data_IF_699643150884
#
_entry.id   IF_699643150884
#
_cell.length_a   1.000
_cell.length_b   1.000
_cell.length_c   1.000
_cell.angle_alpha   90.00
_cell.angle_beta   90.00
_cell.angle_gamma   90.00
#
_symmetry.space_group_name_H-M   'P 1'
#
loop_
_entity.id
_entity.type
_entity.pdbx_description
1 polymer ?
#
# COMPACT_ATOMS: atom_id res chain seq x y z
N UNK A 1 -2.47 -11.66 -4.87
CA UNK A 1 -1.10 -10.60 -5.12
C UNK A 1 -1.88 -9.50 -4.62
N UNK A 2 -1.22 -8.76 -3.29
CA UNK A 2 -1.40 -7.41 -2.37
C UNK A 2 -0.74 -6.69 -3.40
N UNK A 3 -2.15 -5.59 -3.40
CA UNK A 3 -2.55 -4.19 -4.07
C UNK A 3 -2.26 -3.19 -3.49
N UNK A 4 -2.40 -3.18 -1.65
CA UNK A 4 -2.41 -2.40 -0.74
C UNK A 4 -1.57 -2.73 0.52
N UNK A 5 -0.57 -1.91 0.91
CA UNK A 5 -0.08 -2.22 2.07
C UNK A 5 0.04 -1.08 3.16
N UNK A 6 -0.98 -0.76 4.19
CA UNK A 6 -1.15 0.06 5.11
C UNK A 6 -0.72 -0.02 5.99
N UNK A 7 -0.21 1.15 6.67
CA UNK A 7 0.25 0.99 8.05
C UNK A 7 0.05 2.11 8.86
N UNK A 8 -0.22 2.05 9.99
CA UNK A 8 -0.77 2.57 11.11
C UNK A 8 -0.19 2.35 12.74
N UNK A 9 -0.32 3.28 13.35
CA UNK A 9 -0.03 3.22 14.54
C UNK A 9 -1.03 2.34 15.56
N UNK A 10 0.13 1.36 16.26
CA UNK A 10 -0.43 0.52 16.84
C UNK A 10 -1.24 1.21 18.47
N UNK A 11 -2.43 0.95 18.62
CA UNK A 11 -2.57 1.03 19.94
C UNK A 11 -1.67 0.39 20.68
N UNK A 12 -1.50 1.34 21.76
CA UNK A 12 -0.34 0.74 23.21
C UNK A 12 -1.19 0.56 24.27
N UNK A 13 -0.80 -0.86 24.24
CA UNK A 13 -1.51 -2.31 24.23
C UNK A 13 -0.55 -1.91 26.27
N UNK A 14 -1.28 -1.28 27.14
CA UNK A 14 -1.05 -0.90 28.46
C UNK A 14 -0.77 -2.29 29.31
N UNK A 15 0.76 -2.99 29.10
CA UNK A 15 0.98 -3.86 29.79
C UNK A 15 1.42 -3.64 31.32
N UNK A 16 0.32 -4.03 32.18
CA UNK A 16 0.53 -3.77 33.59
C UNK A 16 1.72 -3.84 34.04
N UNK A 17 3.08 -3.47 34.31
CA UNK A 17 4.04 -4.20 35.08
C UNK A 17 5.69 -3.70 34.23
N UNK A 18 5.43 -2.54 33.34
CA UNK A 18 5.99 -2.10 32.98
C UNK A 18 6.52 -0.62 33.47
N UNK A 19 8.28 -0.63 33.27
CA UNK A 19 8.71 0.83 33.83
C UNK A 19 8.23 1.81 32.87
N UNK A 20 8.02 3.35 33.71
CA UNK A 20 7.52 4.17 33.14
C UNK A 20 8.30 5.00 31.95
N UNK A 21 9.61 4.76 31.84
CA UNK A 21 10.28 5.31 30.78
C UNK A 21 10.60 3.75 29.43
N UNK A 22 9.93 2.77 29.73
CA UNK A 22 9.61 1.73 28.14
C UNK A 22 9.20 2.48 27.61
N UNK A 23 9.82 2.81 25.99
CA UNK A 23 9.60 2.90 25.03
C UNK A 23 9.02 2.12 24.10
N UNK A 24 8.19 1.40 23.99
CA UNK A 24 7.80 0.63 22.93
C UNK A 24 8.19 0.89 21.50
N UNK A 25 9.23 0.46 21.10
CA UNK A 25 9.12 1.26 19.67
C UNK A 25 8.78 0.10 18.31
N UNK A 26 7.80 -0.10 18.69
CA UNK A 26 6.95 -1.19 17.94
C UNK A 26 5.36 -1.09 17.42
N UNK A 27 5.14 0.45 17.52
CA UNK A 27 4.29 0.87 17.39
C UNK A 27 3.38 0.75 16.16
N UNK A 28 3.98 0.29 15.01
CA UNK A 28 3.82 0.30 13.86
C UNK A 28 3.04 -1.29 13.53
N UNK A 29 1.48 -0.84 12.98
CA UNK A 29 0.66 -2.19 12.54
C UNK A 29 0.66 -2.16 10.86
N UNK A 30 1.11 -3.06 10.24
CA UNK A 30 0.11 -3.40 8.71
C UNK A 30 -0.54 -3.95 8.35
N UNK A 31 -1.29 -3.77 7.69
CA UNK A 31 -2.59 -4.58 6.79
C UNK A 31 -2.38 -4.53 5.37
N UNK A 32 -2.81 -5.85 4.61
CA UNK A 32 -2.59 -6.29 3.77
C UNK A 32 -3.82 -6.29 2.80
N UNK A 33 -4.06 -6.03 1.62
CA UNK A 33 -5.72 -5.78 0.73
C UNK A 33 -5.34 -6.37 -0.64
N UNK A 34 -5.78 -6.90 -1.07
CA UNK A 34 -5.94 -8.22 -2.10
C UNK A 34 -7.08 -7.64 -2.93
N UNK A 35 -7.43 -6.94 -4.64
CA UNK A 35 -8.34 -7.14 -5.19
C UNK A 35 -8.51 -8.36 -5.42
N UNK A 36 -9.68 -8.35 -5.38
CA UNK A 36 -10.66 -9.84 -5.78
C UNK A 36 -11.78 -10.12 -5.08
N UNK A 37 -11.44 -9.57 -3.82
CA UNK A 37 -12.37 -10.13 -2.68
C UNK A 37 -12.84 -8.42 -2.22
N UNK A 38 -14.13 -8.69 -2.33
CA UNK A 38 -15.49 -7.72 -2.02
C UNK A 38 -15.68 -7.41 -0.73
N UNK A 39 -15.72 -8.32 0.16
CA UNK A 39 -15.65 -7.98 1.66
C UNK A 39 -14.15 -7.09 2.32
N UNK A 40 -12.93 -6.94 1.34
CA UNK A 40 -11.95 -5.65 2.04
C UNK A 40 -12.80 -4.76 1.72
N UNK A 41 -13.71 -3.96 1.05
CA UNK A 41 -13.53 -3.00 0.39
C UNK A 41 -14.27 -2.25 1.76
N UNK A 42 -15.63 -2.94 2.24
CA UNK A 42 -16.32 -2.56 3.42
C UNK A 42 -15.21 -2.34 4.87
N UNK A 43 -14.02 -3.16 4.61
CA UNK A 43 -12.98 -2.55 5.44
C UNK A 43 -12.34 -1.46 5.33
N UNK A 44 -12.04 -1.07 4.31
CA UNK A 44 -10.92 0.06 3.91
C UNK A 44 -10.94 1.36 4.95
N UNK A 45 -12.69 1.79 5.65
CA UNK A 45 -12.57 2.63 6.51
C UNK A 45 -12.01 2.62 7.70
N UNK A 46 -12.09 1.56 7.94
CA UNK A 46 -11.22 0.76 9.27
C UNK A 46 -10.07 0.86 8.99
N UNK A 47 -9.36 0.67 8.24
CA UNK A 47 -7.91 0.19 8.22
C UNK A 47 -7.35 1.37 7.66
N UNK A 48 -7.71 2.69 7.04
CA UNK A 48 -7.12 3.11 6.45
C UNK A 48 -7.65 4.62 7.39
N UNK A 49 -8.65 4.63 8.30
CA UNK A 49 -8.28 5.51 8.95
C UNK A 49 -6.83 5.66 9.86
N UNK A 50 -6.48 6.79 9.95
CA UNK A 50 -5.35 7.21 11.18
C UNK A 50 -4.32 6.47 10.46
N UNK A 51 -4.48 5.75 9.11
CA UNK A 51 -3.34 5.01 8.57
C UNK A 51 -1.96 6.34 8.06
N UNK A 52 -0.69 6.35 8.44
CA UNK A 52 -0.13 6.78 8.56
C UNK A 52 0.70 7.07 6.91
N UNK A 53 1.09 5.74 6.35
CA UNK A 53 1.39 5.45 5.03
C UNK A 53 0.33 4.31 4.52
N UNK A 54 0.59 4.16 3.14
CA UNK A 54 -0.37 3.38 2.14
C UNK A 54 0.59 3.06 0.72
N UNK A 55 0.81 2.00 0.57
CA UNK A 55 2.11 1.38 -0.33
C UNK A 55 0.75 1.02 -1.29
N UNK A 56 0.97 1.62 -2.16
CA UNK A 56 -0.09 0.56 -3.93
C UNK A 56 1.37 0.25 -4.30
N UNK A 57 1.10 -1.59 -4.68
CA UNK A 57 1.84 -2.27 -4.96
C UNK A 57 1.32 -2.40 -6.50
N UNK A 58 1.86 -2.52 -7.45
CA UNK A 58 1.49 -3.38 -8.86
C UNK A 58 2.47 -4.31 -9.24
N UNK A 59 2.35 -5.19 -10.63
CA UNK A 59 3.04 -5.87 -10.83
C UNK A 59 3.68 -5.44 -12.18
N UNK A 60 5.48 -5.24 -12.01
CA UNK A 60 6.18 -4.78 -13.40
C UNK A 60 5.46 -5.56 -14.35
N UNK A 61 5.57 -6.46 -14.56
CA UNK A 61 5.55 -8.08 -15.41
C UNK A 61 3.77 -7.66 -15.92
N UNK A 62 2.54 -6.91 -15.53
CA UNK A 62 1.32 -6.98 -15.70
C UNK A 62 0.91 -5.60 -16.02
N UNK A 63 0.78 -5.26 -16.63
CA UNK A 63 0.15 -3.92 -17.10
C UNK A 63 -0.83 -3.42 -16.78
N UNK A 64 -1.80 -4.45 -16.73
CA UNK A 64 -3.32 -4.56 -16.03
C UNK A 64 -3.54 -3.52 -14.69
N UNK A 65 -2.19 -4.15 -13.72
CA UNK A 65 -2.39 -4.47 -12.35
C UNK A 65 -2.05 -2.78 -12.14
N UNK A 66 -1.80 -2.00 -13.19
CA UNK A 66 -1.39 -0.47 -13.13
C UNK A 66 -2.80 0.30 -13.17
N UNK A 67 -3.82 -0.50 -13.86
CA UNK A 67 -5.13 0.13 -13.67
C UNK A 67 -6.08 0.43 -13.14
N UNK A 68 -6.18 -0.87 -11.76
CA UNK A 68 -6.19 -1.13 -10.80
C UNK A 68 -6.46 -0.21 -9.73
N UNK A 69 -5.21 0.36 -9.50
CA UNK A 69 -4.17 0.77 -8.71
C UNK A 69 -5.21 2.14 -8.70
N UNK A 70 -4.91 3.07 -9.66
CA UNK A 70 -5.94 4.19 -9.62
C UNK A 70 -7.42 4.35 -8.69
N UNK A 71 -7.74 3.09 -9.37
CA UNK A 71 -9.49 3.33 -8.36
C UNK A 71 -9.05 2.97 -6.74
N UNK A 72 -8.19 2.22 -6.59
CA UNK A 72 -7.39 1.86 -5.29
C UNK A 72 -7.53 3.38 -4.34
N UNK A 73 -6.53 4.15 -5.57
CA UNK A 73 -5.84 5.55 -4.75
C UNK A 73 -7.00 6.26 -4.96
N UNK A 74 -8.31 6.49 -5.82
CA UNK A 74 -9.10 7.22 -5.25
C UNK A 74 -10.20 7.09 -4.26
N UNK A 75 -10.17 5.99 -3.77
CA UNK A 75 -10.86 5.30 -3.10
C UNK A 75 -10.16 5.60 -1.60
N UNK A 76 -9.24 5.09 -1.78
CA UNK A 76 -8.61 5.34 -0.15
C UNK A 76 -7.93 7.23 0.36
N UNK A 77 -7.88 8.10 -0.91
CA UNK A 77 -8.07 9.24 -0.59
C UNK A 77 -8.96 9.82 -0.32
N UNK A 78 -10.32 8.79 -0.55
CA UNK A 78 -11.89 10.03 0.15
C UNK A 78 -11.81 9.78 0.95
N UNK A 79 -11.11 8.48 2.02
CA UNK A 79 -11.30 8.15 3.52
C UNK A 79 -10.25 9.11 4.26
N UNK A 80 -9.03 8.34 3.77
CA UNK A 80 -7.34 9.49 4.30
C UNK A 80 -6.55 10.35 3.36
N UNK A 81 -6.93 11.49 3.62
CA UNK A 81 -5.83 12.29 2.42
C UNK A 81 -4.92 12.77 3.66
N UNK A 82 -4.69 11.92 5.00
CA UNK A 82 -3.05 12.78 5.37
C UNK A 82 -2.03 11.60 5.17
N UNK A 83 -2.06 10.09 5.05
CA UNK A 83 -1.73 9.45 4.83
C UNK A 83 -0.99 9.09 3.86
N UNK A 84 0.65 9.12 3.99
CA UNK A 84 1.54 9.36 2.75
C UNK A 84 1.28 8.08 2.06
N UNK A 85 1.57 8.27 0.18
CA UNK A 85 1.34 7.66 -0.36
C UNK A 85 2.61 6.93 -1.08
N UNK A 86 2.57 5.82 -1.57
CA UNK A 86 3.83 5.32 -1.87
C UNK A 86 3.33 4.28 -3.33
N UNK A 87 4.05 5.15 -4.32
CA UNK A 87 3.52 3.80 -5.02
C UNK A 87 4.85 2.60 -5.76
N UNK A 88 4.89 1.58 -5.93
CA UNK A 88 5.96 0.30 -5.55
C UNK A 88 5.45 -0.81 -6.56
N UNK A 89 6.50 -0.56 -7.44
CA UNK A 89 6.38 -1.78 -8.42
C UNK A 89 7.03 -3.09 -8.13
N UNK A 90 6.95 -4.21 -8.24
CA UNK A 90 7.38 -5.64 -7.94
C UNK A 90 7.23 -6.33 -8.95
N UNK A 91 8.28 -7.59 -8.82
CA UNK A 91 8.63 -8.09 -9.66
C UNK A 91 9.54 -7.85 -10.81
N UNK A 92 10.76 -6.90 -10.40
CA UNK A 92 11.59 -6.27 -11.03
C UNK A 92 12.49 -7.27 -11.54
N UNK A 93 12.68 -8.73 -10.77
CA UNK A 93 13.56 -9.48 -11.87
C UNK A 93 12.95 -10.07 -12.74
N UNK A 94 11.51 -9.98 -13.08
CA UNK A 94 10.39 -10.46 -14.02
C UNK A 94 10.91 -8.89 -15.07
N UNK A 95 10.85 -8.30 -14.67
CA UNK A 95 10.62 -6.66 -15.50
C UNK A 95 11.92 -6.59 -16.49
N UNK A 96 13.19 -6.68 -15.76
CA UNK A 96 14.49 -6.61 -16.05
C UNK A 96 15.01 -7.64 -17.37
N UNK A 97 14.11 -8.31 -17.51
CA UNK A 97 14.37 -9.66 -18.73
C UNK A 97 13.04 -9.07 -19.85
N UNK A 98 12.50 -8.36 -19.92
CA UNK A 98 11.18 -7.64 -20.95
C UNK A 98 11.96 -6.98 -21.55
N UNK A 99 12.12 -6.60 -23.07
CA UNK A 99 12.89 -5.72 -24.40
C UNK A 99 12.91 -4.12 -23.70
N UNK A 100 13.62 -3.44 -24.07
CA UNK A 100 13.61 -1.99 -23.86
C UNK A 100 12.04 -1.25 -23.99
N UNK A 101 11.89 -1.58 -25.09
CA UNK A 101 10.76 -0.40 -25.54
C UNK A 101 9.68 -1.28 -24.67
N UNK A 102 9.09 -1.61 -24.13
CA UNK A 102 8.41 -2.79 -23.15
C UNK A 102 8.65 -2.01 -21.82
N UNK A 103 9.56 -1.90 -21.41
CA UNK A 103 10.62 -1.52 -19.85
C UNK A 103 9.89 0.30 -19.78
N UNK A 104 10.20 0.75 -21.25
CA UNK A 104 9.95 1.88 -21.28
C UNK A 104 8.44 2.40 -21.17
N UNK A 105 7.48 1.58 -22.02
CA UNK A 105 5.86 1.71 -21.95
C UNK A 105 5.75 1.65 -20.19
N UNK A 106 5.74 0.59 -19.61
CA UNK A 106 5.33 0.18 -18.43
C UNK A 106 6.44 2.08 -17.42
N UNK A 107 7.27 2.34 -17.86
CA UNK A 107 7.88 3.11 -17.14
C UNK A 107 7.03 4.47 -17.17
N UNK A 108 6.72 4.78 -18.43
CA UNK A 108 5.91 5.67 -18.69
C UNK A 108 4.90 6.26 -18.00
N UNK A 109 4.33 4.78 -18.11
CA UNK A 109 2.88 4.56 -17.26
C UNK A 109 2.81 4.94 -15.75
N UNK A 110 3.58 4.43 -15.26
CA UNK A 110 4.12 4.53 -14.34
C UNK A 110 4.13 6.01 -13.46
N UNK A 111 5.08 6.77 -14.43
CA UNK A 111 5.33 8.03 -14.21
C UNK A 111 4.13 9.60 -14.32
N UNK A 112 2.71 8.41 -14.70
CA UNK A 112 1.83 8.97 -15.62
C UNK A 112 0.74 8.94 -13.70
N UNK A 113 1.03 8.32 -13.37
CA UNK A 113 0.89 8.17 -11.39
C UNK A 113 0.89 8.77 -10.54
N UNK A 114 2.20 10.06 -10.11
CA UNK A 114 2.83 10.70 -9.81
C UNK A 114 2.30 12.10 -9.73
#
# INVERSE_FOLDING_TARGET
MKDLLIYRYAEPTIITGIHPDSIESHLLRYYAIESGHREFISMLPLVCNDAVAILFMFDLSRKATLTSIKEWYRQVRSINKNAFPFLVGMKYDVFSKFNVEEQEDITKQVRLLH
#
